data_IF_049132916754
#
_entry.id   IF_049132916754
#
_cell.length_a   1.000
_cell.length_b   1.000
_cell.length_c   1.000
_cell.angle_alpha   90.00
_cell.angle_beta   90.00
_cell.angle_gamma   90.00
#
_symmetry.space_group_name_H-M   'P 1'
#
loop_
_entity.id
_entity.type
_entity.pdbx_description
1 polymer ?
#
# COMPACT_ATOMS: atom_id res chain seq x y z
N UNK A 1 -5.38 3.19 -1.75
CA UNK A 1 -4.90 2.03 -1.48
C UNK A 1 -6.38 1.21 -1.77
N UNK A 2 -5.82 0.36 -2.41
CA UNK A 2 -7.09 -0.21 -3.25
C UNK A 2 -7.82 -1.47 -2.12
N UNK A 3 -8.86 -1.36 -2.39
CA UNK A 3 -10.06 -2.37 -1.55
C UNK A 3 -9.71 -3.80 -1.76
N UNK A 4 -8.79 -4.41 -0.77
CA UNK A 4 -8.68 -6.10 -1.34
C UNK A 4 -10.32 -7.19 -0.72
N UNK A 5 -11.13 -6.22 -0.09
CA UNK A 5 -12.36 -6.88 -0.13
C UNK A 5 -13.32 -7.12 -1.46
N UNK A 6 -13.08 -5.66 -2.39
CA UNK A 6 -13.43 -5.03 -3.85
C UNK A 6 -12.29 -6.14 -4.81
N UNK A 7 -11.73 -6.69 -4.78
CA UNK A 7 -10.69 -6.99 -5.77
C UNK A 7 -11.27 -8.48 -5.58
N UNK A 8 -11.52 -9.26 -4.24
CA UNK A 8 -12.25 -10.38 -4.15
C UNK A 8 -13.53 -10.49 -4.41
N UNK A 9 -14.29 -9.08 -4.74
CA UNK A 9 -15.73 -9.74 -4.88
C UNK A 9 -16.40 -9.59 -3.92
N UNK A 10 -15.89 -9.61 -2.50
CA UNK A 10 -16.55 -9.45 -1.07
C UNK A 10 -16.47 -7.95 -0.63
N UNK A 11 -16.64 -7.23 -0.99
CA UNK A 11 -17.06 -5.75 -0.68
C UNK A 11 -18.37 -5.42 -0.40
N UNK A 12 -19.00 -5.43 0.77
CA UNK A 12 -20.13 -5.15 0.98
C UNK A 12 -20.40 -3.39 1.18
N UNK A 13 -19.51 -2.65 1.41
CA UNK A 13 -19.59 -0.78 1.31
C UNK A 13 -19.79 -0.53 0.09
N UNK A 14 -20.11 -1.06 -0.95
CA UNK A 14 -20.17 -0.02 -2.17
C UNK A 14 -19.56 0.99 -2.85
N UNK A 15 -20.33 2.14 -2.87
CA UNK A 15 -19.50 3.59 -3.43
C UNK A 15 -19.01 3.88 -2.01
N UNK A 16 -19.29 3.07 -0.52
CA UNK A 16 -19.09 4.03 0.48
C UNK A 16 -17.93 3.72 1.09
N UNK A 17 -17.33 3.17 0.55
CA UNK A 17 -15.70 2.05 1.02
C UNK A 17 -14.81 3.16 0.90
N UNK A 18 -13.99 3.01 1.80
CA UNK A 18 -12.97 4.29 1.83
C UNK A 18 -11.83 3.50 1.68
N UNK A 19 -11.59 2.71 0.96
CA UNK A 19 -10.60 2.60 -0.23
C UNK A 19 -10.71 1.73 -1.57
N UNK A 20 -10.31 2.36 -2.24
CA UNK A 20 -10.04 2.23 -3.74
C UNK A 20 -11.14 0.98 -4.66
N UNK A 21 -12.18 0.67 -4.99
CA UNK A 21 -12.77 -0.04 -5.95
C UNK A 21 -12.16 0.03 -6.97
N UNK A 22 -11.41 1.01 -7.34
CA UNK A 22 -10.63 0.57 -8.80
C UNK A 22 -9.79 -0.42 -9.19
N UNK A 23 -9.65 -1.43 -10.11
CA UNK A 23 -9.32 -3.09 -9.91
C UNK A 23 -7.93 -2.14 -10.44
N UNK A 24 -7.83 -0.66 -11.47
CA UNK A 24 -6.51 -0.75 -12.18
C UNK A 24 -6.11 0.68 -11.32
N UNK A 25 -6.81 0.73 -9.84
CA UNK A 25 -5.52 1.76 -9.24
C UNK A 25 -4.18 0.76 -8.56
N UNK A 26 -3.53 1.40 -9.01
CA UNK A 26 -2.08 0.62 -9.41
C UNK A 26 -1.37 0.47 -7.78
N UNK A 27 -0.79 -0.80 -7.47
CA UNK A 27 -0.33 -0.85 -6.00
C UNK A 27 0.19 0.48 -5.86
N UNK A 28 0.29 0.77 -4.59
CA UNK A 28 0.70 2.39 -3.89
C UNK A 28 2.53 1.84 -4.68
N UNK A 29 2.58 3.25 -5.64
CA UNK A 29 3.62 3.14 -5.83
C UNK A 29 4.94 2.88 -4.84
N UNK A 30 5.89 2.15 -5.15
CA UNK A 30 6.56 1.43 -4.22
C UNK A 30 7.71 2.87 -3.86
N UNK A 31 6.96 3.27 -2.63
CA UNK A 31 7.92 4.83 -2.05
C UNK A 31 9.51 4.49 -1.59
N UNK A 32 10.30 5.23 -2.21
CA UNK A 32 11.79 4.81 -0.49
C UNK A 32 11.40 5.18 0.34
N UNK A 33 11.61 4.68 1.51
CA UNK A 33 11.43 4.58 2.61
C UNK A 33 12.19 5.56 3.07
N UNK A 34 11.61 6.78 3.94
CA UNK A 34 11.94 8.14 4.37
C UNK A 34 12.97 7.45 5.67
N UNK A 35 12.47 6.60 6.14
CA UNK A 35 13.31 6.28 7.52
C UNK A 35 14.34 5.76 7.09
N UNK A 36 14.58 5.15 6.39
CA UNK A 36 16.10 4.20 5.68
C UNK A 36 16.62 5.55 5.08
N UNK A 37 16.29 5.92 4.59
CA UNK A 37 17.21 7.62 4.21
C UNK A 37 17.73 8.18 5.45
N UNK A 38 16.85 8.17 6.65
CA UNK A 38 17.54 8.62 7.73
C UNK A 38 18.12 8.14 8.40
N UNK A 39 18.35 7.04 8.54
CA UNK A 39 19.33 6.09 8.97
C UNK A 39 18.40 5.63 10.45
N UNK A 40 17.12 5.67 10.50
CA UNK A 40 16.07 5.02 11.38
C UNK A 40 14.89 3.97 11.33
N UNK A 41 15.36 3.62 10.07
CA UNK A 41 14.17 2.34 9.95
C UNK A 41 14.53 0.98 10.91
N UNK A 42 13.70 0.71 11.41
CA UNK A 42 13.68 -0.06 12.34
C UNK A 42 13.24 -1.63 11.43
N UNK A 43 12.85 -1.50 10.52
CA UNK A 43 11.72 -3.12 9.71
C UNK A 43 12.71 -3.63 8.93
N UNK A 44 14.22 -2.78 8.82
CA UNK A 44 14.90 -3.46 7.97
C UNK A 44 14.81 -4.22 6.76
N UNK A 45 14.66 -5.77 6.07
CA UNK A 45 14.31 -6.21 5.03
C UNK A 45 13.13 -6.36 5.04
N UNK A 46 12.18 -6.67 5.90
CA UNK A 46 10.60 -6.67 6.06
C UNK A 46 9.74 -5.00 5.65
N UNK A 47 10.78 -3.86 5.19
CA UNK A 47 9.84 -2.49 5.00
C UNK A 47 9.21 -2.81 3.81
N UNK A 48 8.14 -2.41 3.78
CA UNK A 48 7.08 -2.35 2.51
C UNK A 48 7.34 -1.36 1.77
N UNK A 49 8.74 -0.26 2.17
CA UNK A 49 8.66 0.36 1.11
C UNK A 49 9.93 0.51 0.95
N UNK A 50 10.29 1.37 -0.30
CA UNK A 50 11.71 0.67 -0.98
C UNK A 50 13.04 1.44 -0.21
N UNK A 51 13.67 0.75 0.08
CA UNK A 51 15.58 0.61 0.57
C UNK A 51 16.45 0.58 -0.40
N UNK A 52 16.80 1.99 -1.60
CA UNK A 52 17.94 1.89 -1.84
C UNK A 52 19.34 1.82 -1.94
N UNK A 53 20.24 0.45 -2.65
CA UNK A 53 21.04 0.36 -2.24
C UNK A 53 22.17 1.97 -1.76
#
# INVERSE_FOLDING_TARGET
VSCKYYVRGACSKGSRCTFSHDANAAPPTPVVCQFFLQGNCTYGTKCTNIHPL
#
